data_IF_195230898343
#
_entry.id   IF_195230898343
#
_cell.length_a   1.000
_cell.length_b   1.000
_cell.length_c   1.000
_cell.angle_alpha   90.00
_cell.angle_beta   90.00
_cell.angle_gamma   90.00
#
_symmetry.space_group_name_H-M   'P 1'
#
loop_
_entity.id
_entity.type
_entity.pdbx_description
1 polymer ?
#
# COMPACT_ATOMS: atom_id res chain seq x y z
N UNK A 1 -73.51 -17.76 26.84
CA UNK A 1 -72.71 -19.00 26.50
C UNK A 1 -72.93 -18.79 24.95
N UNK A 2 -71.95 -19.23 24.08
CA UNK A 2 -71.42 -18.46 22.51
C UNK A 2 -71.54 -17.21 22.08
N UNK A 3 -70.26 -16.67 22.37
CA UNK A 3 -69.86 -15.27 21.50
C UNK A 3 -69.30 -16.15 20.15
N UNK A 4 -70.05 -15.94 18.96
CA UNK A 4 -69.89 -14.90 18.32
C UNK A 4 -68.11 -14.46 18.09
N UNK A 5 -67.64 -14.75 17.26
CA UNK A 5 -67.33 -14.46 15.47
C UNK A 5 -66.12 -14.49 14.88
N UNK A 6 -66.41 -15.26 13.72
CA UNK A 6 -65.70 -15.10 12.86
C UNK A 6 -64.50 -14.10 12.29
N UNK A 7 -63.46 -14.10 12.34
CA UNK A 7 -62.31 -13.00 11.46
C UNK A 7 -61.49 -13.61 11.04
N UNK A 8 -61.25 -13.48 10.25
CA UNK A 8 -59.99 -14.06 9.38
C UNK A 8 -58.81 -13.65 10.02
N UNK A 9 -57.82 -14.47 10.02
CA UNK A 9 -55.96 -14.62 10.12
C UNK A 9 -55.92 -14.52 8.56
N UNK A 10 -55.59 -12.75 8.76
CA UNK A 10 -54.98 -11.90 7.50
C UNK A 10 -53.77 -11.10 8.57
N UNK A 11 -52.89 -11.20 8.78
CA UNK A 11 -52.12 -10.41 9.18
C UNK A 11 -50.76 -10.31 9.57
N UNK A 12 -50.38 -10.58 8.69
CA UNK A 12 -48.38 -10.50 7.67
C UNK A 12 -48.45 -9.23 8.50
N UNK A 13 -47.62 -8.62 9.84
CA UNK A 13 -46.82 -7.16 9.26
C UNK A 13 -46.45 -7.59 10.70
N UNK A 14 -45.11 -7.58 11.00
CA UNK A 14 -43.80 -6.56 11.57
C UNK A 14 -44.15 -6.69 13.09
N UNK A 15 -43.32 -7.35 13.86
CA UNK A 15 -42.99 -6.76 15.50
C UNK A 15 -41.00 -7.36 15.62
N UNK A 16 -40.56 -6.47 15.00
CA UNK A 16 -38.77 -6.17 16.03
C UNK A 16 -38.07 -7.89 16.05
N UNK A 17 -37.06 -8.03 14.75
CA UNK A 17 -35.97 -8.28 14.41
C UNK A 17 -35.15 -6.97 15.75
N UNK A 18 -34.55 -7.10 16.50
CA UNK A 18 -32.61 -6.74 17.28
C UNK A 18 -32.41 -7.91 17.49
N UNK A 19 -31.79 -8.34 16.60
CA UNK A 19 -30.85 -8.97 16.81
C UNK A 19 -29.83 -7.87 16.34
N UNK A 20 -28.81 -7.47 17.12
CA UNK A 20 -27.16 -6.23 16.52
C UNK A 20 -26.68 -7.03 15.39
N UNK A 21 -26.39 -6.11 14.28
CA UNK A 21 -26.53 -6.90 13.02
C UNK A 21 -24.86 -7.18 13.07
N UNK A 22 -24.07 -7.84 14.42
CA UNK A 22 -22.68 -7.68 14.38
C UNK A 22 -22.36 -8.52 16.06
N UNK A 23 -22.44 -9.32 16.17
CA UNK A 23 -22.15 -9.93 17.28
C UNK A 23 -20.85 -11.21 16.57
N UNK A 24 -20.00 -10.65 16.51
CA UNK A 24 -18.92 -11.23 16.10
C UNK A 24 -18.25 -12.24 17.27
N UNK A 25 -18.32 -13.54 16.90
CA UNK A 25 -17.73 -14.43 17.59
C UNK A 25 -16.49 -13.88 17.87
N UNK A 26 -15.78 -14.89 19.25
CA UNK A 26 -14.34 -14.05 19.71
C UNK A 26 -13.17 -14.44 18.62
N UNK A 27 -13.34 -14.94 17.69
CA UNK A 27 -12.53 -15.72 16.98
C UNK A 27 -12.37 -15.49 15.45
N UNK A 28 -11.77 -14.62 14.81
CA UNK A 28 -11.97 -13.79 13.55
C UNK A 28 -10.71 -13.42 13.83
N UNK A 29 -9.99 -13.68 12.72
CA UNK A 29 -8.61 -13.60 12.45
C UNK A 29 -8.00 -12.17 11.85
N UNK A 30 -7.67 -11.17 12.55
CA UNK A 30 -7.43 -10.03 13.16
C UNK A 30 -6.95 -9.66 11.69
N UNK A 31 -7.20 -9.02 10.42
CA UNK A 31 -6.56 -8.31 9.60
C UNK A 31 -5.88 -7.28 10.42
N UNK A 32 -4.48 -7.29 10.04
CA UNK A 32 -3.83 -6.29 10.94
C UNK A 32 -4.14 -4.69 10.32
N UNK A 33 -4.77 -3.65 10.69
CA UNK A 33 -5.13 -2.54 10.35
C UNK A 33 -3.89 -2.35 8.93
N UNK A 34 -4.12 -1.87 7.58
CA UNK A 34 -3.10 -1.71 6.56
C UNK A 34 -2.72 -0.50 6.59
N UNK A 35 -1.58 -1.03 7.13
CA UNK A 35 -0.92 0.43 7.26
C UNK A 35 0.53 0.78 5.94
N UNK A 36 0.30 2.00 5.19
CA UNK A 36 1.55 2.05 4.45
C UNK A 36 2.98 1.46 4.48
N UNK A 37 3.41 0.59 3.79
CA UNK A 37 4.82 -0.10 4.31
C UNK A 37 5.23 0.61 3.07
N UNK A 38 6.71 1.46 3.26
CA UNK A 38 7.97 1.68 2.45
C UNK A 38 8.35 0.67 1.68
N UNK A 39 8.63 0.76 0.44
CA UNK A 39 9.12 -0.32 -0.61
C UNK A 39 10.83 -0.39 0.17
N UNK A 40 11.40 -1.67 0.64
CA UNK A 40 12.43 -1.86 1.06
C UNK A 40 13.54 -1.56 0.01
N UNK A 41 12.71 -2.26 -1.07
CA UNK A 41 14.06 -1.81 -2.43
C UNK A 41 14.39 -0.44 -2.77
N UNK A 42 13.36 -0.26 -2.60
CA UNK A 42 13.43 1.65 -2.76
C UNK A 42 14.47 1.68 -1.74
N UNK A 43 14.30 2.06 -0.32
CA UNK A 43 14.89 2.66 0.64
C UNK A 43 16.53 2.44 0.59
N UNK A 44 16.61 1.07 -0.15
CA UNK A 44 18.31 0.62 -0.03
C UNK A 44 19.08 1.18 -1.42
N UNK A 45 18.47 1.83 -1.90
CA UNK A 45 18.92 2.36 -3.45
C UNK A 45 18.76 4.21 -3.49
N UNK A 46 17.98 4.47 -3.05
CA UNK A 46 17.49 5.65 -2.91
C UNK A 46 17.64 6.62 -1.68
N UNK A 47 18.62 7.51 -1.97
CA UNK A 47 18.91 8.70 -0.29
C UNK A 47 18.02 10.24 -1.22
N UNK A 48 16.82 10.22 -0.10
CA UNK A 48 16.23 11.60 -0.07
C UNK A 48 16.75 12.89 0.45
N UNK A 49 17.20 14.18 0.09
CA UNK A 49 17.96 14.95 0.29
C UNK A 49 17.14 15.92 0.71
N UNK A 50 17.25 16.68 1.89
CA UNK A 50 16.63 17.50 2.58
C UNK A 50 15.74 19.06 1.67
N UNK A 51 16.59 19.12 0.43
CA UNK A 51 15.77 19.37 -0.63
C UNK A 51 15.06 19.00 -1.90
N UNK A 52 14.03 17.83 -1.48
CA UNK A 52 13.39 17.32 -2.52
C UNK A 52 14.15 16.58 -3.45
N UNK A 53 15.47 16.66 -3.67
CA UNK A 53 15.83 15.87 -4.99
C UNK A 53 16.64 14.53 -4.46
N UNK A 54 16.30 13.77 -5.27
CA UNK A 54 16.79 11.85 -4.79
C UNK A 54 17.93 11.65 -5.50
N UNK A 55 19.14 10.79 -4.85
CA UNK A 55 19.92 10.51 -5.27
C UNK A 55 20.01 9.05 -5.54
N UNK A 56 20.85 8.67 -6.76
CA UNK A 56 21.25 7.16 -6.80
C UNK A 56 22.68 7.05 -7.20
N UNK A 57 22.92 5.63 -7.28
CA UNK A 57 24.06 5.34 -7.85
C UNK A 57 24.21 4.85 -9.66
N UNK A 58 24.89 4.98 -10.39
CA UNK A 58 25.08 4.58 -11.63
C UNK A 58 25.04 3.21 -11.79
N UNK A 59 24.36 2.68 -13.04
CA UNK A 59 24.59 1.27 -13.15
C UNK A 59 25.75 0.98 -13.84
N UNK A 60 25.48 -0.14 -13.93
CA UNK A 60 26.39 -1.12 -14.65
C UNK A 60 28.17 -1.19 -14.65
N UNK A 61 28.40 -1.03 -13.59
CA UNK A 61 29.72 -0.76 -13.17
C UNK A 61 30.38 -2.23 -12.17
N UNK A 62 29.56 -3.66 -12.29
CA UNK A 62 29.78 -3.87 -11.10
C UNK A 62 30.52 -5.71 -11.99
N UNK A 63 30.01 -6.09 -13.21
CA UNK A 63 30.83 -6.87 -13.88
C UNK A 63 30.93 -6.54 -15.77
N UNK A 64 31.71 -7.38 -16.17
CA UNK A 64 32.57 -7.14 -17.54
C UNK A 64 33.09 -5.49 -17.84
N UNK A 65 33.99 -5.61 -16.78
CA UNK A 65 34.22 -4.02 -17.03
C UNK A 65 35.94 -3.81 -18.12
N UNK A 66 35.96 -5.65 -18.37
CA UNK A 66 37.18 -5.36 -19.10
C UNK A 66 37.04 -5.05 -20.62
N UNK A 67 35.33 -5.14 -21.10
CA UNK A 67 35.74 -4.62 -22.47
C UNK A 67 34.85 -3.14 -22.29
N UNK A 68 34.88 -2.49 -21.44
CA UNK A 68 34.70 -0.82 -21.11
C UNK A 68 35.68 -0.08 -21.00
N UNK A 69 35.65 0.85 -21.40
CA UNK A 69 36.69 2.28 -22.10
C UNK A 69 37.24 2.60 -20.33
N UNK A 70 38.24 3.28 -19.93
CA UNK A 70 38.63 3.91 -18.89
C UNK A 70 37.76 5.01 -18.45
N UNK A 71 37.33 5.85 -19.37
CA UNK A 71 36.83 6.82 -19.28
C UNK A 71 35.49 6.11 -19.12
N UNK A 72 34.32 5.46 -19.85
CA UNK A 72 33.68 5.37 -18.79
C UNK A 72 33.39 4.63 -17.65
N UNK A 73 34.37 3.86 -16.97
CA UNK A 73 34.39 3.40 -16.07
C UNK A 73 34.80 4.78 -14.80
N UNK A 74 35.36 5.39 -15.12
CA UNK A 74 35.42 6.71 -14.38
C UNK A 74 34.62 7.60 -14.14
N UNK A 75 32.89 8.00 -15.24
CA UNK A 75 31.85 8.45 -15.07
C UNK A 75 31.21 7.17 -14.53
N UNK A 76 31.49 6.55 -14.20
CA UNK A 76 30.09 5.43 -13.26
C UNK A 76 30.89 5.32 -12.00
N UNK A 77 31.98 6.21 -11.57
CA UNK A 77 31.76 6.09 -10.16
C UNK A 77 31.19 6.85 -9.39
N UNK A 78 30.25 7.78 -10.09
CA UNK A 78 29.63 9.07 -9.40
C UNK A 78 28.34 8.77 -8.97
N UNK A 79 27.96 9.48 -7.92
CA UNK A 79 26.59 9.69 -7.81
C UNK A 79 25.38 10.41 -8.79
N UNK A 80 24.60 10.35 -9.31
CA UNK A 80 23.65 11.54 -9.96
C UNK A 80 22.52 11.36 -9.57
N UNK A 81 21.65 12.28 -9.93
CA UNK A 81 20.24 12.56 -9.62
C UNK A 81 19.34 12.27 -10.28
N UNK A 82 18.02 11.48 -9.71
CA UNK A 82 16.98 10.75 -10.42
C UNK A 82 16.55 12.11 -11.10
N UNK A 83 15.82 11.47 -12.90
CA UNK A 83 15.68 12.50 -13.69
C UNK A 83 13.90 12.73 -12.48
N UNK A 84 13.24 13.97 -12.89
CA UNK A 84 12.57 14.59 -12.55
C UNK A 84 11.51 14.15 -12.82
N UNK A 85 11.47 13.16 -14.48
CA UNK A 85 9.73 12.15 -14.60
C UNK A 85 10.13 11.38 -13.68
N UNK A 86 10.28 10.72 -13.00
CA UNK A 86 10.98 9.53 -12.09
C UNK A 86 10.53 9.89 -10.97
N UNK A 87 10.18 11.40 -10.40
CA UNK A 87 10.74 11.17 -8.99
C UNK A 87 9.39 11.08 -8.14
N UNK A 88 8.22 11.56 -9.17
CA UNK A 88 6.52 11.18 -8.33
C UNK A 88 6.76 9.79 -8.27
N UNK A 89 7.09 8.43 -9.29
CA UNK A 89 7.07 7.25 -8.91
C UNK A 89 7.78 6.67 -7.60
N UNK A 90 8.91 7.59 -7.40
CA UNK A 90 9.97 7.49 -6.74
C UNK A 90 9.02 7.52 -4.71
N UNK A 91 8.83 9.11 -5.23
CA UNK A 91 7.83 9.31 -4.34
C UNK A 91 6.74 8.78 -3.24
N UNK A 92 5.98 8.26 -4.73
CA UNK A 92 5.01 7.08 -4.14
C UNK A 92 5.10 5.94 -3.48
N UNK A 93 6.88 5.49 -3.46
CA UNK A 93 7.32 4.25 -3.33
C UNK A 93 7.94 4.29 -1.15
N UNK A 94 7.97 5.26 -1.17
CA UNK A 94 9.11 6.25 0.33
C UNK A 94 7.73 7.03 0.38
N UNK A 95 6.55 6.80 1.22
CA UNK A 95 5.79 7.92 1.80
C UNK A 95 6.27 8.28 2.91
N UNK A 96 7.14 7.75 3.72
CA UNK A 96 7.59 8.62 4.77
C UNK A 96 9.41 9.02 4.56
N UNK A 97 9.75 8.94 3.94
CA UNK A 97 10.87 10.25 3.37
C UNK A 97 11.07 11.31 3.29
#
# INVERSE_FOLDING_TARGET
MRQKTVVLWVQVFETDVLKPPNALSDNEWSFPMPKMKTKSSAKKRFKVLGNGGVKRAHAFKRHILTKKTTKNKRQLRGTSMVNDRDLASVAKMLPYA
#
